data_IF_792818846428
#
_entry.id   IF_792818846428
#
_cell.length_a   1.000
_cell.length_b   1.000
_cell.length_c   1.000
_cell.angle_alpha   90.00
_cell.angle_beta   90.00
_cell.angle_gamma   90.00
#
_symmetry.space_group_name_H-M   'P 1'
#
loop_
_entity.id
_entity.type
_entity.pdbx_description
1 polymer ?
#
# COMPACT_ATOMS: atom_id res chain seq x y z
N UNK A 1 -2.41 19.52 14.39
CA UNK A 1 -3.78 19.65 13.66
C UNK A 1 -4.10 19.50 12.42
N UNK A 2 -4.95 18.37 12.28
CA UNK A 2 -5.70 18.18 11.06
C UNK A 2 -6.99 19.24 10.88
N UNK A 3 -7.10 19.74 9.95
CA UNK A 3 -8.20 20.61 9.75
C UNK A 3 -9.43 19.66 8.94
N UNK A 4 -10.37 19.60 9.47
CA UNK A 4 -11.48 18.94 9.29
C UNK A 4 -11.71 19.84 8.03
N UNK A 5 -11.75 19.04 6.56
CA UNK A 5 -12.77 19.64 5.65
C UNK A 5 -13.67 18.87 5.16
N UNK A 6 -14.87 19.64 5.21
CA UNK A 6 -16.37 19.12 4.59
C UNK A 6 -16.40 19.30 3.53
N UNK A 7 -17.46 18.14 2.73
CA UNK A 7 -18.02 18.33 1.59
C UNK A 7 -19.33 18.18 1.16
N UNK A 8 -20.02 18.57 0.62
CA UNK A 8 -21.50 18.30 0.24
C UNK A 8 -21.54 17.79 -0.95
N UNK A 9 -22.71 16.97 -1.23
CA UNK A 9 -23.50 16.22 -2.06
C UNK A 9 -22.58 16.35 -3.42
N UNK A 10 -22.41 17.75 -3.92
CA UNK A 10 -22.36 18.39 -4.78
C UNK A 10 -20.74 18.34 -4.86
N UNK A 11 -19.70 18.52 -4.14
CA UNK A 11 -18.52 17.99 -4.03
C UNK A 11 -17.82 19.68 -3.30
N UNK A 12 -18.74 20.32 -3.03
CA UNK A 12 -18.16 22.04 -2.67
C UNK A 12 -17.60 21.43 -1.04
N UNK A 13 -16.44 22.40 -0.91
CA UNK A 13 -15.57 22.18 -0.08
C UNK A 13 -15.74 23.47 1.18
N UNK A 14 -15.89 22.90 2.83
CA UNK A 14 -16.05 24.04 3.78
C UNK A 14 -15.29 23.79 4.49
N UNK A 15 -14.74 24.68 5.41
CA UNK A 15 -13.76 24.83 6.47
C UNK A 15 -14.77 24.51 7.76
N UNK A 16 -15.89 24.97 7.61
CA UNK A 16 -16.83 24.36 8.93
C UNK A 16 -18.29 23.87 8.16
N UNK A 17 -18.52 22.90 8.96
CA UNK A 17 -19.89 22.09 8.45
C UNK A 17 -20.84 23.30 8.54
N UNK A 18 -22.07 22.93 7.14
CA UNK A 18 -22.98 23.94 7.42
C UNK A 18 -24.17 23.64 8.21
N UNK A 19 -24.52 24.83 8.76
CA UNK A 19 -25.86 24.43 10.04
C UNK A 19 -26.98 23.53 9.64
N UNK A 20 -27.25 22.32 9.68
CA UNK A 20 -28.78 22.10 9.99
C UNK A 20 -28.16 20.65 8.70
N UNK A 21 -26.75 20.21 8.75
CA UNK A 21 -26.58 19.14 7.51
C UNK A 21 -26.59 17.96 8.25
N UNK A 22 -26.33 17.30 8.04
CA UNK A 22 -25.69 15.79 8.86
C UNK A 22 -24.52 15.38 8.21
N UNK A 23 -23.30 15.35 8.87
CA UNK A 23 -22.26 15.17 8.15
C UNK A 23 -21.20 14.11 8.63
N UNK A 24 -20.94 13.55 7.63
CA UNK A 24 -20.61 11.94 7.46
C UNK A 24 -19.01 12.44 7.69
N UNK A 25 -18.70 11.28 8.22
CA UNK A 25 -16.95 11.50 8.76
C UNK A 25 -16.28 10.86 7.80
N UNK A 26 -15.77 11.09 7.26
CA UNK A 26 -14.60 10.60 5.68
C UNK A 26 -13.39 10.25 6.74
N UNK A 27 -12.40 9.06 6.19
CA UNK A 27 -11.23 8.73 6.49
C UNK A 27 -10.31 8.41 5.68
N UNK A 28 -9.47 8.67 5.60
CA UNK A 28 -8.19 8.30 4.27
C UNK A 28 -9.02 6.75 4.26
N UNK A 29 -8.94 6.13 3.06
CA UNK A 29 -9.11 4.68 2.23
C UNK A 29 -8.02 4.03 2.34
N UNK A 30 -7.09 4.96 2.46
CA UNK A 30 -5.56 3.76 3.14
C UNK A 30 -5.39 2.89 4.20
N UNK A 31 -6.60 3.66 4.94
CA UNK A 31 -7.15 2.55 6.36
C UNK A 31 -7.47 1.59 6.52
N UNK A 32 -8.49 1.32 5.55
CA UNK A 32 -9.29 -0.11 5.32
C UNK A 32 -8.76 -0.71 3.85
N UNK A 33 -7.49 -0.13 3.11
CA UNK A 33 -7.30 -0.53 1.66
C UNK A 33 -6.10 0.32 1.58
N UNK A 34 -5.03 0.38 1.92
CA UNK A 34 -3.62 0.76 1.31
C UNK A 34 -2.66 0.57 -0.23
N UNK A 35 -3.05 -0.72 -0.04
CA UNK A 35 -2.81 -1.37 -1.50
C UNK A 35 -3.30 -2.42 -1.95
N UNK A 36 -4.40 -1.79 -2.68
CA UNK A 36 -5.82 -2.71 -3.48
C UNK A 36 -5.16 -3.09 -4.55
N UNK A 37 -4.19 -4.16 -4.92
CA UNK A 37 -3.53 -4.60 -6.01
C UNK A 37 -4.25 -5.53 -6.67
N UNK A 38 -5.31 -6.33 -6.08
CA UNK A 38 -6.42 -6.74 -6.75
C UNK A 38 -7.71 -6.53 -7.54
N UNK A 39 -7.72 -4.81 -7.47
CA UNK A 39 -8.63 -4.08 -8.07
C UNK A 39 -8.76 -4.55 -9.71
N UNK A 40 -7.54 -4.94 -10.09
CA UNK A 40 -7.99 -5.37 -11.33
C UNK A 40 -7.98 -6.42 -12.11
N UNK A 41 -8.22 -7.32 -10.98
CA UNK A 41 -7.95 -8.66 -10.86
C UNK A 41 -9.36 -9.61 -11.55
N UNK A 42 -9.58 -9.20 -12.82
CA UNK A 42 -10.78 -9.28 -13.38
C UNK A 42 -10.57 -9.59 -15.10
N UNK A 43 -11.69 -9.99 -15.24
CA UNK A 43 -11.28 -10.27 -16.96
C UNK A 43 -11.58 -9.83 -17.72
N UNK A 44 -11.85 -8.18 -17.38
CA UNK A 44 -12.42 -7.18 -18.29
C UNK A 44 -11.30 -6.34 -18.78
N UNK A 45 -10.05 -6.63 -17.55
CA UNK A 45 -8.89 -6.22 -17.55
C UNK A 45 -7.84 -6.49 -18.08
N UNK A 46 -7.91 -7.62 -18.64
CA UNK A 46 -6.64 -8.55 -19.78
C UNK A 46 -6.66 -7.82 -20.52
N UNK A 47 -5.49 -7.84 -20.92
CA UNK A 47 -4.90 -7.71 -22.65
C UNK A 47 -5.83 -8.88 -23.55
N UNK A 48 -6.08 -9.84 -23.36
CA UNK A 48 -7.09 -10.68 -23.82
C UNK A 48 -7.90 -11.42 -22.84
N UNK A 49 -8.91 -10.62 -22.86
CA UNK A 49 -10.20 -11.35 -22.14
C UNK A 49 -10.75 -12.73 -22.47
N UNK A 50 -10.70 -13.63 -21.31
CA UNK A 50 -11.38 -14.98 -21.69
C UNK A 50 -12.69 -14.82 -21.94
N UNK A 51 -13.71 -14.72 -23.30
CA UNK A 51 -14.64 -14.63 -24.22
C UNK A 51 -15.97 -15.31 -23.48
N UNK A 52 -15.67 -16.35 -22.83
CA UNK A 52 -16.08 -17.52 -22.10
C UNK A 52 -16.86 -17.47 -20.82
N UNK A 53 -15.98 -16.48 -20.07
CA UNK A 53 -16.28 -16.12 -18.63
C UNK A 53 -16.77 -14.24 -18.76
N UNK A 54 -17.63 -14.28 -17.49
CA UNK A 54 -18.05 -12.99 -17.44
C UNK A 54 -16.80 -11.45 -17.37
N UNK A 55 -17.13 -11.08 -17.84
CA UNK A 55 -16.23 -9.29 -17.73
C UNK A 55 -15.58 -9.36 -16.52
N UNK A 56 -16.99 -9.06 -14.59
CA UNK A 56 -16.28 -9.58 -13.48
C UNK A 56 -16.04 -10.74 -13.17
N UNK A 57 -15.69 -11.52 -13.49
CA UNK A 57 -15.51 -12.76 -13.10
C UNK A 57 -13.47 -12.35 -12.68
N UNK A 58 -13.27 -13.06 -11.46
CA UNK A 58 -11.47 -12.62 -10.63
C UNK A 58 -11.18 -13.95 -11.73
N UNK A 59 -10.17 -12.89 -11.97
CA UNK A 59 -9.14 -13.23 -12.70
C UNK A 59 -7.44 -13.10 -12.22
N UNK A 60 -6.54 -13.66 -12.07
CA UNK A 60 -4.84 -12.91 -11.68
C UNK A 60 -5.22 -12.52 -13.35
N UNK A 61 -4.64 -10.92 -12.93
CA UNK A 61 -4.28 -10.71 -13.63
C UNK A 61 -2.83 -9.90 -13.21
N UNK A 62 -1.71 -10.61 -14.03
CA UNK A 62 -0.05 -10.65 -14.17
C UNK A 62 0.50 -9.23 -14.75
N UNK A 63 -0.14 -8.53 -15.71
CA UNK A 63 0.05 -7.28 -16.23
C UNK A 63 -0.21 -6.36 -15.56
N UNK A 64 -0.63 -6.61 -13.91
CA UNK A 64 -0.98 -5.12 -12.79
C UNK A 64 0.74 -5.36 -12.21
N UNK A 65 0.92 -4.10 -12.06
CA UNK A 65 2.30 -3.69 -11.06
C UNK A 65 2.03 -3.24 -10.03
N UNK A 66 2.42 -3.66 -9.18
CA UNK A 66 2.09 -2.94 -7.71
C UNK A 66 3.38 -2.16 -7.29
N UNK A 67 3.16 -0.55 -6.51
CA UNK A 67 4.33 0.04 -6.15
C UNK A 67 3.74 0.06 -4.42
N UNK A 68 4.76 -0.38 -3.55
CA UNK A 68 4.57 -0.45 -1.94
C UNK A 68 5.50 0.10 -1.39
N UNK A 69 5.33 0.78 -0.41
CA UNK A 69 6.42 1.63 0.69
C UNK A 69 6.68 0.81 2.03
N UNK A 70 7.66 0.37 2.23
CA UNK A 70 7.64 -0.66 3.60
C UNK A 70 8.83 -0.21 3.90
N UNK A 71 9.55 -0.97 5.21
CA UNK A 71 10.44 -0.85 6.09
C UNK A 71 11.32 -2.44 5.68
N UNK A 72 12.91 -2.49 5.27
CA UNK A 72 13.77 -3.42 4.96
C UNK A 72 13.09 -4.76 5.58
N UNK A 73 12.99 -4.53 7.45
CA UNK A 73 12.89 -5.31 7.84
C UNK A 73 11.13 -6.23 7.40
N UNK A 74 9.83 -5.47 6.78
CA UNK A 74 8.77 -5.79 6.44
C UNK A 74 9.38 -6.48 5.38
N UNK A 75 9.80 -5.98 4.17
CA UNK A 75 10.00 -6.93 2.63
C UNK A 75 11.07 -7.70 2.98
N UNK A 76 11.97 -8.03 4.10
CA UNK A 76 12.38 -9.05 4.94
C UNK A 76 11.11 -10.29 4.92
N UNK A 77 10.58 -9.79 5.97
CA UNK A 77 9.45 -10.71 6.60
C UNK A 77 8.50 -11.19 5.35
N UNK A 78 8.42 -10.45 4.42
CA UNK A 78 7.27 -11.09 3.32
C UNK A 78 8.36 -11.77 2.31
N UNK A 79 9.57 -11.63 2.53
CA UNK A 79 10.20 -12.50 1.51
C UNK A 79 10.48 -13.97 2.18
N UNK A 80 10.52 -14.53 3.36
CA UNK A 80 10.82 -15.31 3.98
C UNK A 80 9.52 -16.01 4.54
N UNK A 81 8.63 -15.82 4.68
CA UNK A 81 7.18 -16.33 5.43
C UNK A 81 6.11 -15.63 5.03
N UNK A 82 5.68 -14.63 3.94
CA UNK A 82 5.01 -13.74 3.82
C UNK A 82 4.03 -13.14 5.31
N UNK A 83 4.61 -12.95 6.23
CA UNK A 83 4.44 -12.85 8.07
C UNK A 83 4.90 -10.94 8.17
N UNK A 84 4.33 -10.82 9.10
CA UNK A 84 4.94 -9.50 9.92
C UNK A 84 5.85 -9.43 10.61
N UNK A 85 6.78 -7.87 9.72
CA UNK A 85 8.13 -7.66 10.39
C UNK A 85 7.89 -7.56 12.57
N UNK A 86 8.61 -8.09 12.98
CA UNK A 86 8.90 -8.22 14.42
C UNK A 86 8.92 -6.75 14.85
N UNK A 87 7.74 -6.43 15.63
CA UNK A 87 7.66 -4.84 16.43
C UNK A 87 8.01 -5.05 18.12
N UNK A 88 9.35 -4.08 18.35
CA UNK A 88 9.71 -4.29 19.57
C UNK A 88 9.13 -3.49 20.38
N UNK A 89 8.36 -4.24 21.67
CA UNK A 89 7.38 -4.06 22.68
C UNK A 89 8.09 -3.55 24.31
N UNK A 90 8.28 -2.87 24.60
CA UNK A 90 9.09 -2.48 25.29
C UNK A 90 8.30 -1.25 26.58
N UNK A 91 7.41 -0.98 26.31
CA UNK A 91 6.15 0.16 27.15
C UNK A 91 4.86 -0.42 26.67
N UNK A 92 3.95 0.22 27.47
CA UNK A 92 2.65 0.26 26.93
C UNK A 92 2.10 1.52 25.62
N UNK A 93 3.10 2.50 25.57
CA UNK A 93 2.99 3.08 24.33
C UNK A 93 3.47 2.58 23.50
N UNK A 94 4.37 1.68 23.01
CA UNK A 94 5.03 0.45 21.89
C UNK A 94 3.94 -0.68 22.30
N UNK A 95 3.31 -0.99 23.12
CA UNK A 95 2.21 -2.13 22.90
C UNK A 95 0.99 -1.83 21.88
N UNK A 96 0.61 -0.22 22.28
CA UNK A 96 -0.69 0.43 21.80
C UNK A 96 0.15 0.33 20.32
N UNK A 97 1.23 0.79 19.81
CA UNK A 97 1.50 1.44 18.94
C UNK A 97 1.84 -0.29 18.07
N UNK A 98 1.88 -1.15 18.33
CA UNK A 98 2.29 -2.40 17.60
C UNK A 98 0.94 -3.15 17.77
N UNK A 99 -0.05 -2.84 18.48
CA UNK A 99 -1.68 -3.49 18.24
C UNK A 99 -1.89 -2.57 17.02
N UNK A 100 -1.94 -1.03 17.00
CA UNK A 100 -2.38 -0.51 15.86
C UNK A 100 -1.90 -0.80 14.70
N UNK A 101 -0.62 -1.41 14.49
CA UNK A 101 0.29 -1.65 13.42
C UNK A 101 -0.53 -3.08 12.79
N UNK A 102 -0.43 -3.93 14.15
CA UNK A 102 -1.03 -5.15 13.70
C UNK A 102 -2.74 -5.00 12.90
N UNK A 103 -3.62 -4.36 13.42
CA UNK A 103 -5.07 -4.32 12.90
C UNK A 103 -4.81 -3.25 11.63
N UNK A 104 -4.30 -2.81 11.59
CA UNK A 104 -3.60 -1.88 10.22
C UNK A 104 -3.60 -2.98 9.00
N UNK A 105 -2.23 -3.75 9.68
CA UNK A 105 -1.66 -4.69 8.41
C UNK A 105 -2.52 -5.72 8.17
N UNK A 106 -2.93 -5.93 9.55
CA UNK A 106 -4.08 -7.30 8.75
C UNK A 106 -5.30 -6.95 8.29
N UNK A 107 -5.71 -5.69 7.79
CA UNK A 107 -6.55 -4.99 6.87
C UNK A 107 -6.47 -4.93 5.63
N UNK A 108 -4.74 -4.57 5.66
CA UNK A 108 -4.67 -4.43 4.18
C UNK A 108 -4.23 -5.92 3.93
N UNK A 109 -3.64 -7.17 4.28
CA UNK A 109 -3.37 -7.91 3.65
C UNK A 109 -4.54 -9.10 3.89
N UNK A 110 -5.24 -8.46 3.95
CA UNK A 110 -6.75 -9.15 3.48
C UNK A 110 -6.62 -9.85 2.14
N UNK A 111 -6.42 -8.61 1.32
CA UNK A 111 -6.57 -9.18 -0.20
C UNK A 111 -5.00 -9.30 -0.76
N UNK A 112 -4.25 -9.25 0.32
CA UNK A 112 -2.77 -9.47 -0.68
C UNK A 112 -2.86 -10.96 -0.73
N UNK A 113 -2.22 -11.39 -1.67
CA UNK A 113 -1.83 -12.77 -1.46
C UNK A 113 -0.09 -13.08 -1.64
N UNK A 114 0.60 -14.38 -1.43
CA UNK A 114 1.77 -14.79 -1.62
C UNK A 114 2.37 -14.27 -3.36
N UNK A 115 1.32 -14.70 -3.98
CA UNK A 115 1.39 -14.27 -5.70
C UNK A 115 1.73 -12.97 -5.79
N UNK A 116 1.03 -12.26 -5.08
CA UNK A 116 1.23 -10.47 -5.16
C UNK A 116 2.66 -10.16 -5.35
N UNK A 117 3.30 -11.02 -4.62
CA UNK A 117 4.60 -10.61 -4.40
C UNK A 117 5.29 -10.66 -5.83
N UNK A 118 4.58 -11.71 -6.89
CA UNK A 118 5.78 -11.61 -7.76
C UNK A 118 5.68 -10.23 -8.68
N UNK A 119 4.13 -9.40 -8.75
CA UNK A 119 3.90 -8.22 -9.26
C UNK A 119 4.22 -6.92 -8.49
N UNK A 120 4.77 -7.52 -7.36
CA UNK A 120 5.07 -6.09 -6.29
C UNK A 120 6.49 -5.34 -6.12
N UNK A 121 6.69 -4.14 -6.16
CA UNK A 121 8.12 -3.42 -6.27
C UNK A 121 7.71 -3.26 -4.71
N UNK A 122 8.52 -3.48 -4.08
CA UNK A 122 8.60 -3.16 -2.14
C UNK A 122 9.85 -2.08 -2.36
N UNK A 123 9.49 -1.28 -2.04
CA UNK A 123 10.33 -0.01 -2.08
C UNK A 123 10.62 0.36 -0.27
N UNK A 124 12.13 -0.02 -0.04
CA UNK A 124 12.26 0.36 1.21
C UNK A 124 12.72 2.25 1.50
N UNK A 125 11.61 2.51 2.37
CA UNK A 125 11.49 4.15 2.95
C UNK A 125 12.68 4.42 3.65
N UNK A 126 13.76 3.83 3.65
CA UNK A 126 15.51 3.90 4.53
C UNK A 126 15.00 4.59 5.59
N UNK A 127 14.18 4.15 7.01
CA UNK A 127 13.47 5.11 7.76
C UNK A 127 13.32 6.54 8.14
N UNK A 128 13.22 6.50 6.63
CA UNK A 128 12.34 8.26 6.34
C UNK A 128 11.06 8.53 7.14
N UNK A 129 10.28 7.24 6.94
CA UNK A 129 9.14 6.92 7.39
C UNK A 129 7.78 7.69 7.30
N UNK A 130 6.96 7.13 6.87
CA UNK A 130 5.78 7.98 6.02
C UNK A 130 4.98 8.99 7.77
N UNK A 131 6.11 9.69 7.44
CA UNK A 131 5.55 10.63 8.49
C UNK A 131 5.40 12.23 7.60
N UNK A 132 3.52 12.86 8.17
CA UNK A 132 3.51 14.13 7.03
C UNK A 132 3.97 14.91 8.26
N UNK A 133 4.91 15.06 7.03
CA UNK A 133 6.57 16.29 7.47
C UNK A 133 6.42 16.98 6.39
N UNK A 134 7.65 17.98 6.11
CA UNK A 134 8.00 18.24 4.66
C UNK A 134 9.60 17.82 4.94
N UNK A 135 9.99 16.63 3.81
CA UNK A 135 10.98 16.29 4.06
C UNK A 135 12.20 16.65 3.65
N UNK A 136 13.81 16.80 4.03
CA UNK A 136 14.82 17.52 3.42
C UNK A 136 15.06 17.26 2.35
N UNK A 137 16.11 17.75 1.45
CA UNK A 137 16.41 17.12 0.07
C UNK A 137 17.44 15.76 0.17
N UNK A 138 18.00 15.54 1.45
CA UNK A 138 18.77 13.90 1.37
C UNK A 138 18.12 13.55 1.64
N UNK A 139 16.63 13.59 2.34
CA UNK A 139 15.66 12.78 2.50
C UNK A 139 14.73 12.23 1.10
N UNK A 140 14.40 13.33 0.41
CA UNK A 140 14.09 13.00 -0.42
C UNK A 140 14.93 12.49 -1.31
N UNK A 141 16.28 12.39 -2.24
CA UNK A 141 17.31 11.92 -2.83
C UNK A 141 17.00 10.56 -2.47
N UNK A 142 17.26 10.31 -1.07
CA UNK A 142 17.42 8.73 -0.61
C UNK A 142 16.11 7.97 -0.90
N UNK A 143 14.87 8.39 -0.82
CA UNK A 143 13.85 7.88 -1.28
C UNK A 143 13.78 7.81 -3.21
N UNK A 144 13.99 8.46 -3.72
CA UNK A 144 14.33 8.34 -4.79
C UNK A 144 15.40 7.37 -5.28
N UNK A 145 16.70 7.25 -4.94
CA UNK A 145 17.38 6.76 -5.12
C UNK A 145 16.98 4.87 -5.10
N UNK A 146 16.85 5.01 -3.79
CA UNK A 146 15.85 3.32 -2.98
C UNK A 146 14.38 3.10 -4.21
N UNK A 147 13.85 4.01 -4.65
CA UNK A 147 12.65 3.55 -5.71
C UNK A 147 13.46 3.15 -6.74
N UNK A 148 14.39 3.68 -7.30
CA UNK A 148 15.02 3.36 -9.07
C UNK A 148 15.88 1.97 -8.30
N UNK A 149 16.30 2.14 -7.26
CA UNK A 149 17.28 0.33 -7.09
C UNK A 149 16.29 -0.30 -7.26
N UNK A 150 14.94 -0.35 -6.41
CA UNK A 150 14.13 -1.73 -6.17
C UNK A 150 13.15 -2.21 -7.86
N UNK A 151 13.36 -1.01 -8.71
CA UNK A 151 12.46 -1.04 -9.98
C UNK A 151 13.68 -1.66 -10.61
N UNK A 152 15.46 -1.11 -10.70
CA UNK A 152 16.07 -1.75 -11.30
C UNK A 152 16.45 -3.48 -11.51
N UNK A 153 16.35 -4.01 -9.61
CA UNK A 153 16.57 -4.92 -9.54
C UNK A 153 15.09 -5.84 -10.13
N UNK A 154 13.90 -5.53 -9.79
CA UNK A 154 12.47 -5.93 -10.25
C UNK A 154 12.92 -6.22 -11.84
N UNK A 155 12.80 -5.07 -12.91
CA UNK A 155 13.26 -5.43 -14.01
C UNK A 155 14.30 -5.94 -14.56
N UNK A 156 15.08 -6.47 -13.80
CA UNK A 156 16.82 -7.20 -13.86
C UNK A 156 15.77 -8.88 -14.73
N UNK A 157 15.89 -9.33 -15.95
CA UNK A 157 15.26 -10.62 -16.43
C UNK A 157 16.05 -11.61 -15.66
N UNK A 158 15.36 -12.90 -15.53
CA UNK A 158 15.70 -13.99 -14.34
C UNK A 158 17.02 -14.56 -15.03
N UNK A 159 17.45 -13.93 -15.64
CA UNK A 159 18.96 -14.62 -16.53
C UNK A 159 19.90 -15.42 -15.59
N UNK A 160 20.02 -14.87 -14.48
CA UNK A 160 21.17 -15.28 -13.58
C UNK A 160 20.92 -16.68 -12.28
N UNK A 161 20.34 -16.91 -12.97
CA UNK A 161 19.55 -18.50 -12.15
C UNK A 161 19.54 -20.03 -12.82
N UNK A 162 20.83 -20.16 -14.12
CA UNK A 162 21.16 -20.87 -14.56
C UNK A 162 22.49 -20.98 -14.20
N UNK A 163 22.99 -21.74 -13.11
CA UNK A 163 24.29 -22.22 -13.09
C UNK A 163 24.53 -23.35 -11.77
#
# INVERSE_FOLDING_TARGET
>A
YYCAVFMDSTGKFYERPPRNIAADVLVDGGLLMNYPIGLFDQNRFLSSPNPYISPESPVFNAETIGLRLESAEQIKADAQNFGLAPYPIRSFKTYMGAFYNLVSEAANRYNFRPEDLQRTISIDFKNVGAKVRKLSEIEKKTLIDSGKQCVGDFCQPISSLQH
#
